data_IF_131081789476
#
_entry.id   IF_131081789476
#
_cell.length_a   1.000
_cell.length_b   1.000
_cell.length_c   1.000
_cell.angle_alpha   90.00
_cell.angle_beta   90.00
_cell.angle_gamma   90.00
#
_symmetry.space_group_name_H-M   'P 1'
#
loop_
_entity.id
_entity.type
_entity.pdbx_description
1 polymer ?
#
# COMPACT_ATOMS: atom_id res chain seq x y z
N UNK A 1 -5.93 -8.03 15.75
CA UNK A 1 -6.33 -8.49 16.90
C UNK A 1 -8.02 -8.68 17.15
N UNK A 2 -9.01 -9.56 16.77
CA UNK A 2 -10.44 -9.71 16.76
C UNK A 2 -10.40 -10.39 18.09
N UNK A 3 -11.39 -9.52 18.81
CA UNK A 3 -11.61 -9.42 20.44
C UNK A 3 -12.63 -10.93 20.25
N UNK A 4 -12.93 -11.71 18.75
CA UNK A 4 -13.56 -12.63 18.51
C UNK A 4 -12.80 -13.60 18.10
N UNK A 5 -12.34 -15.00 18.74
CA UNK A 5 -11.20 -15.54 18.24
C UNK A 5 -12.11 -16.67 17.17
N UNK A 6 -13.80 -16.48 16.91
CA UNK A 6 -14.20 -17.65 16.14
C UNK A 6 -15.45 -16.10 14.85
N UNK A 7 -14.35 -15.71 13.94
CA UNK A 7 -15.58 -14.69 13.37
C UNK A 7 -17.09 -15.53 12.63
N UNK A 8 -16.60 -16.85 12.14
CA UNK A 8 -17.67 -17.27 12.08
C UNK A 8 -19.19 -17.72 12.55
N UNK A 9 -19.01 -17.29 13.39
CA UNK A 9 -20.27 -17.37 15.11
C UNK A 9 -21.22 -15.86 14.85
N UNK A 10 -20.48 -14.99 14.08
CA UNK A 10 -21.14 -13.80 14.21
C UNK A 10 -22.15 -13.43 13.28
N UNK A 11 -23.15 -13.38 13.11
CA UNK A 11 -23.95 -12.89 12.29
C UNK A 11 -23.92 -11.93 11.05
N UNK A 12 -24.29 -12.02 9.83
CA UNK A 12 -23.78 -11.73 8.63
C UNK A 12 -24.15 -10.39 8.36
N UNK A 13 -24.93 -9.79 8.90
CA UNK A 13 -24.97 -8.12 9.15
C UNK A 13 -23.81 -7.44 9.69
N UNK A 14 -23.72 -8.25 11.18
CA UNK A 14 -22.87 -7.61 11.55
C UNK A 14 -20.93 -8.05 11.14
N UNK A 15 -20.73 -8.64 10.70
CA UNK A 15 -19.62 -8.96 9.32
C UNK A 15 -20.08 -8.12 8.61
N UNK A 16 -20.46 -7.82 7.48
CA UNK A 16 -20.43 -6.72 6.91
C UNK A 16 -20.58 -5.18 7.26
N UNK A 17 -21.22 -5.13 8.75
CA UNK A 17 -20.49 -3.67 9.23
C UNK A 17 -19.76 -3.38 9.34
N UNK A 18 -18.51 -4.42 9.86
CA UNK A 18 -17.09 -4.50 10.35
C UNK A 18 -16.63 -3.99 9.30
N UNK A 19 -17.32 -4.89 7.92
CA UNK A 19 -15.88 -4.78 6.69
C UNK A 19 -16.52 -2.71 6.16
N UNK A 20 -17.94 -2.98 5.94
CA UNK A 20 -18.14 -1.38 5.57
C UNK A 20 -17.60 -0.43 6.39
N UNK A 21 -17.37 -0.64 7.77
CA UNK A 21 -16.54 0.56 8.51
C UNK A 21 -15.04 0.57 7.96
N UNK A 22 -14.47 -0.47 8.30
CA UNK A 22 -12.92 -0.65 7.70
C UNK A 22 -12.86 -0.05 6.04
N UNK A 23 -13.62 -0.11 5.14
CA UNK A 23 -13.81 0.11 3.71
C UNK A 23 -13.61 1.58 4.16
N UNK A 24 -14.72 2.16 4.50
CA UNK A 24 -14.89 3.76 4.89
C UNK A 24 -13.67 4.44 5.45
N UNK A 25 -13.05 3.78 6.87
CA UNK A 25 -11.43 4.05 7.18
C UNK A 25 -10.80 4.24 6.52
N UNK A 26 -10.40 3.16 5.61
CA UNK A 26 -9.19 2.96 4.22
C UNK A 26 -9.51 4.60 3.75
N UNK A 27 -10.91 4.92 3.15
CA UNK A 27 -11.15 6.21 2.01
C UNK A 27 -10.45 7.34 3.14
N UNK A 28 -10.86 7.22 4.50
CA UNK A 28 -10.82 8.70 4.78
C UNK A 28 -8.63 8.57 5.38
N UNK A 29 -8.79 7.31 5.35
CA UNK A 29 -6.68 7.66 5.69
C UNK A 29 -6.26 7.75 4.29
N UNK A 30 -6.69 7.15 3.15
CA UNK A 30 -6.41 8.43 1.71
C UNK A 30 -6.70 9.62 1.64
N UNK A 31 -7.89 9.96 2.48
CA UNK A 31 -8.17 11.36 1.56
C UNK A 31 -7.10 12.14 2.97
N UNK A 32 -6.91 12.05 3.98
CA UNK A 32 -5.77 12.52 4.98
C UNK A 32 -4.50 12.82 4.54
N UNK A 33 -3.75 11.77 3.72
CA UNK A 33 -2.90 11.56 3.59
C UNK A 33 -2.66 12.28 2.24
N UNK A 34 -3.27 12.30 1.40
CA UNK A 34 -3.83 13.18 0.24
C UNK A 34 -3.94 14.87 0.43
N UNK A 35 -4.29 14.80 1.28
CA UNK A 35 -5.02 16.11 1.91
C UNK A 35 -3.47 17.14 2.52
N UNK A 36 -2.95 16.01 3.55
CA UNK A 36 -1.40 16.60 4.09
C UNK A 36 -0.77 16.71 2.55
N UNK A 37 -0.08 15.58 2.19
CA UNK A 37 0.71 15.50 1.36
C UNK A 37 0.61 17.13 0.13
N UNK A 38 -0.54 16.98 -0.31
CA UNK A 38 -0.90 18.59 -1.30
C UNK A 38 -0.75 19.28 -0.62
N UNK A 39 -0.46 19.52 0.33
CA UNK A 39 -0.09 21.24 1.33
C UNK A 39 1.47 21.42 1.12
N UNK A 40 2.51 20.24 0.69
CA UNK A 40 3.78 20.56 0.95
C UNK A 40 4.25 20.16 -0.99
N UNK A 41 4.15 20.71 -1.72
CA UNK A 41 4.70 21.08 -2.73
C UNK A 41 5.19 19.97 -3.38
N UNK A 42 4.70 18.61 -3.12
CA UNK A 42 5.83 17.24 -3.51
C UNK A 42 4.75 17.00 -4.89
N UNK A 43 5.70 17.13 -5.96
CA UNK A 43 5.55 17.23 -7.46
C UNK A 43 5.09 15.73 -7.62
N UNK A 44 4.65 14.80 -6.28
CA UNK A 44 4.42 13.86 -7.15
C UNK A 44 3.01 13.40 -7.30
N UNK A 45 2.36 14.17 -6.86
CA UNK A 45 0.68 14.19 -6.92
C UNK A 45 0.73 14.40 -8.41
N UNK A 46 -0.14 14.26 -9.28
CA UNK A 46 -0.77 14.53 -10.31
C UNK A 46 -1.37 15.61 -10.24
N UNK A 47 -0.84 17.28 -10.71
CA UNK A 47 -1.39 18.22 -9.77
C UNK A 47 -3.13 18.70 -10.85
N UNK A 48 -3.21 17.35 -11.79
CA UNK A 48 -4.55 17.73 -12.76
C UNK A 48 -5.57 16.91 -11.97
N UNK A 49 -5.22 16.17 -10.18
CA UNK A 49 -6.70 15.64 -9.91
C UNK A 49 -6.76 16.24 -8.54
N UNK A 50 -5.56 17.37 -8.27
CA UNK A 50 -5.44 17.96 -7.13
C UNK A 50 -5.83 19.37 -7.18
N UNK A 51 -6.97 20.34 -7.11
CA UNK A 51 -6.76 21.72 -7.70
C UNK A 51 -6.79 22.24 -6.47
N UNK A 52 -4.95 22.03 -6.40
CA UNK A 52 -4.24 22.92 -5.31
C UNK A 52 -3.67 24.31 -5.80
N UNK A 53 -3.58 24.24 -7.31
CA UNK A 53 -2.85 25.92 -7.98
C UNK A 53 -3.95 26.76 -8.33
N UNK A 54 -5.19 26.09 -8.70
CA UNK A 54 -6.35 27.05 -8.95
C UNK A 54 -6.48 28.18 -7.14
N UNK A 55 -5.49 29.37 -7.71
CA UNK A 55 -6.01 30.13 -6.59
C UNK A 55 -7.22 31.24 -6.92
N UNK A 56 -8.09 30.97 -7.88
CA UNK A 56 -9.47 31.75 -7.57
C UNK A 56 -10.53 30.48 -7.10
N UNK A 57 -10.27 29.32 -7.01
CA UNK A 57 -11.30 28.86 -5.88
C UNK A 57 -11.07 29.09 -4.38
N UNK A 58 -12.37 28.90 -3.90
CA UNK A 58 -12.38 28.83 -2.04
C UNK A 58 -11.82 27.94 -2.18
N UNK A 59 -11.28 27.92 -0.38
CA UNK A 59 -10.53 26.61 0.22
C UNK A 59 -12.33 25.47 0.15
N UNK A 60 -13.16 26.09 0.30
CA UNK A 60 -14.69 24.58 0.18
C UNK A 60 -14.84 24.27 -0.87
N UNK A 61 -14.79 25.35 -2.06
CA UNK A 61 -14.72 23.97 -3.31
C UNK A 61 -13.46 23.43 -3.50
N UNK A 62 -12.39 23.32 -3.24
CA UNK A 62 -11.13 22.72 -3.47
C UNK A 62 -11.26 21.40 -2.20
N UNK A 63 -11.48 21.49 -1.38
CA UNK A 63 -11.99 20.44 -0.15
C UNK A 63 -12.83 19.49 -1.31
N UNK A 64 -14.01 19.83 -1.44
CA UNK A 64 -15.18 19.28 -2.11
C UNK A 64 -14.45 18.69 -3.47
N UNK A 65 -13.99 18.81 -4.24
CA UNK A 65 -12.97 18.92 -5.86
C UNK A 65 -12.44 17.27 -5.09
N UNK A 66 -11.39 17.68 -4.48
CA UNK A 66 -10.53 16.90 -3.77
C UNK A 66 -11.01 15.44 -3.17
N UNK A 67 -12.39 15.49 -2.59
CA UNK A 67 -13.25 14.69 -1.85
C UNK A 67 -13.55 13.81 -2.88
N UNK A 68 -14.37 14.39 -3.76
CA UNK A 68 -15.03 13.57 -5.01
C UNK A 68 -13.99 12.71 -5.92
N UNK A 69 -13.03 13.00 -6.21
CA UNK A 69 -11.92 12.58 -7.04
C UNK A 69 -11.45 11.80 -6.12
N UNK A 70 -11.04 11.86 -5.21
CA UNK A 70 -10.64 10.75 -4.04
C UNK A 70 -11.48 9.15 -4.36
N UNK A 71 -12.47 9.51 -4.02
CA UNK A 71 -13.61 8.86 -3.45
C UNK A 71 -14.26 7.75 -4.94
N UNK A 72 -13.84 9.09 -6.28
CA UNK A 72 -14.17 8.42 -7.11
C UNK A 72 -13.36 7.13 -7.60
N UNK A 73 -11.95 7.38 -7.53
CA UNK A 73 -10.70 6.60 -7.51
C UNK A 73 -10.69 5.59 -6.71
N UNK A 74 -11.06 5.59 -5.47
CA UNK A 74 -11.20 4.94 -4.35
C UNK A 74 -12.54 3.83 -4.80
N UNK A 75 -13.50 4.41 -5.27
CA UNK A 75 -14.52 4.02 -5.85
C UNK A 75 -14.65 2.71 -6.76
N UNK A 76 -13.72 3.48 -8.04
CA UNK A 76 -13.10 2.87 -9.25
C UNK A 76 -12.00 0.97 -8.64
N UNK A 77 -11.15 1.12 -7.87
CA UNK A 77 -10.55 0.30 -7.24
C UNK A 77 -11.08 -0.53 -7.02
N UNK A 78 -11.87 -0.46 -5.85
CA UNK A 78 -13.09 -1.79 -5.45
C UNK A 78 -13.45 -2.19 -6.37
N UNK A 79 -14.36 -1.61 -7.40
CA UNK A 79 -15.10 -2.10 -8.39
C UNK A 79 -14.40 -3.18 -9.07
N UNK A 80 -12.99 -2.40 -9.58
CA UNK A 80 -12.25 -3.44 -10.10
C UNK A 80 -11.44 -4.50 -9.37
N UNK A 81 -11.05 -4.56 -8.18
CA UNK A 81 -10.95 -5.63 -7.27
C UNK A 81 -12.16 -6.88 -7.25
N UNK A 82 -13.22 -6.43 -7.32
CA UNK A 82 -14.49 -6.97 -7.18
C UNK A 82 -14.66 -7.84 -8.33
N UNK A 83 -14.52 -7.47 -9.63
CA UNK A 83 -14.41 -7.97 -10.75
C UNK A 83 -13.20 -8.90 -10.63
N UNK A 84 -12.67 -9.01 -10.38
CA UNK A 84 -11.02 -10.11 -10.25
C UNK A 84 -11.81 -10.99 -9.25
N UNK A 85 -12.27 -10.85 -7.63
CA UNK A 85 -12.66 -11.43 -7.18
C UNK A 85 -14.08 -12.29 -7.81
N UNK A 86 -14.41 -11.82 -8.94
CA UNK A 86 -15.88 -13.00 -9.07
C UNK A 86 -14.68 -14.18 -9.85
N UNK A 87 -13.69 -14.32 -10.44
CA UNK A 87 -13.19 -15.15 -11.13
C UNK A 87 -12.55 -16.30 -9.92
N UNK A 88 -13.01 -15.93 -8.51
CA UNK A 88 -12.86 -17.28 -7.53
C UNK A 88 -13.76 -17.56 -7.46
N UNK A 89 -13.70 -18.90 -6.60
CA UNK A 89 -14.70 -19.98 -6.22
C UNK A 89 -15.59 -19.70 -4.80
N UNK A 90 -15.28 -18.08 -4.29
CA UNK A 90 -16.29 -17.87 -2.82
C UNK A 90 -17.61 -17.03 -3.48
N UNK A 91 -18.32 -17.10 -2.17
CA UNK A 91 -19.34 -16.72 -2.40
C UNK A 91 -19.65 -15.31 -2.47
N UNK A 92 -20.21 -14.83 -3.34
CA UNK A 92 -20.52 -13.41 -3.47
C UNK A 92 -20.56 -12.54 -2.10
N UNK A 93 -21.18 -12.70 -0.82
CA UNK A 93 -20.94 -11.94 0.63
C UNK A 93 -19.45 -12.40 1.10
N UNK A 94 -18.67 -13.45 0.75
CA UNK A 94 -17.28 -13.37 1.07
C UNK A 94 -16.57 -12.74 0.02
N UNK A 95 -16.80 -12.49 -1.21
CA UNK A 95 -16.04 -11.38 -2.26
C UNK A 95 -16.40 -9.95 -2.06
N UNK A 96 -17.34 -9.89 -1.43
CA UNK A 96 -17.73 -8.24 -0.83
C UNK A 96 -17.01 -7.93 0.26
N UNK A 97 -16.58 -8.74 1.21
CA UNK A 97 -16.11 -8.69 2.29
C UNK A 97 -14.87 -8.28 2.60
N UNK A 98 -13.93 -9.74 1.03
CA UNK A 98 -12.78 -9.35 0.86
C UNK A 98 -12.28 -8.62 -0.23
N UNK A 99 -13.46 -7.91 -0.56
CA UNK A 99 -12.98 -6.62 -1.81
C UNK A 99 -12.67 -5.70 -0.63
N UNK A 100 -13.53 -5.29 -0.03
CA UNK A 100 -13.18 -4.17 1.37
C UNK A 100 -12.01 -3.89 2.47
N UNK A 101 -11.83 -5.65 2.56
CA UNK A 101 -10.63 -5.58 3.56
C UNK A 101 -9.34 -5.52 2.75
N UNK A 102 -9.45 -5.64 1.45
CA UNK A 102 -7.98 -5.78 0.60
C UNK A 102 -8.03 -4.24 0.19
N UNK A 103 -8.64 -3.22 -0.68
CA UNK A 103 -9.18 -2.30 -0.45
C UNK A 103 -8.39 -1.10 0.65
N UNK A 104 -9.38 -1.52 1.87
CA UNK A 104 -8.41 -0.74 2.67
C UNK A 104 -7.45 -1.37 3.60
N UNK A 105 -6.67 -2.19 3.07
CA UNK A 105 -5.23 -2.35 3.91
C UNK A 105 -5.41 -2.98 5.13
N UNK A 106 -7.23 -3.42 5.32
CA UNK A 106 -6.96 -4.00 6.66
C UNK A 106 -7.31 -5.62 6.95
N UNK A 107 -7.12 -6.27 8.25
CA UNK A 107 -6.82 -7.35 8.47
C UNK A 107 -8.39 -8.18 8.40
N UNK A 108 -9.25 -7.82 9.03
CA UNK A 108 -10.58 -8.32 8.87
C UNK A 108 -11.05 -9.69 7.81
N UNK A 109 -11.01 -10.64 8.12
CA UNK A 109 -11.85 -11.29 7.14
C UNK A 109 -13.21 -12.38 7.74
N UNK A 110 -14.04 -12.82 7.30
CA UNK A 110 -15.07 -13.59 7.26
C UNK A 110 -14.71 -14.96 7.97
N UNK A 111 -13.99 -15.03 7.73
CA UNK A 111 -13.38 -17.04 7.81
C UNK A 111 -11.98 -16.67 8.93
N UNK A 112 -11.67 -17.59 9.66
CA UNK A 112 -10.72 -17.42 10.57
C UNK A 112 -9.11 -18.01 9.84
N UNK A 113 -9.64 -19.55 8.73
CA UNK A 113 -8.50 -19.54 7.85
C UNK A 113 -9.44 -19.71 6.17
N UNK A 114 -9.25 -18.95 5.11
CA UNK A 114 -9.31 -19.45 3.77
C UNK A 114 -10.03 -20.80 3.53
N UNK A 115 -10.57 -21.44 3.58
CA UNK A 115 -10.79 -22.78 3.31
C UNK A 115 -10.07 -23.47 2.18
N UNK A 116 -9.34 -24.48 2.07
CA UNK A 116 -8.54 -25.16 1.05
C UNK A 116 -8.95 -24.52 -0.28
N UNK A 117 -8.42 -23.49 -0.64
CA UNK A 117 -8.66 -22.49 -1.42
C UNK A 117 -8.10 -23.45 -3.19
N UNK A 118 -8.83 -22.81 -4.08
CA UNK A 118 -7.81 -23.95 -5.11
C UNK A 118 -6.86 -22.59 -5.63
N UNK A 119 -5.51 -23.07 -5.87
CA UNK A 119 -3.90 -22.43 -6.31
C UNK A 119 -4.43 -21.45 -7.44
N UNK A 120 -5.42 -21.41 -8.17
CA UNK A 120 -5.75 -20.36 -8.79
C UNK A 120 -6.33 -18.92 -7.75
N UNK A 121 -7.14 -19.32 -7.11
CA UNK A 121 -8.16 -18.82 -6.09
C UNK A 121 -6.85 -17.98 -4.85
N UNK A 122 -5.87 -18.45 -4.92
CA UNK A 122 -4.92 -17.83 -3.94
C UNK A 122 -4.18 -16.90 -5.11
N UNK A 123 -3.43 -17.39 -6.58
CA UNK A 123 -3.48 -16.37 -7.35
C UNK A 123 -4.30 -15.12 -7.41
N UNK A 124 -5.23 -15.18 -7.63
CA UNK A 124 -6.12 -13.63 -7.98
C UNK A 124 -5.98 -12.86 -6.68
N UNK A 125 -6.27 -13.97 -5.11
CA UNK A 125 -6.56 -12.83 -4.22
C UNK A 125 -4.62 -12.47 -4.06
N UNK A 126 -4.04 -12.81 -3.99
CA UNK A 126 -2.75 -12.24 -4.60
C UNK A 126 -2.75 -11.12 -5.40
N UNK A 127 -3.08 -10.88 -6.52
CA UNK A 127 -2.81 -10.17 -7.48
C UNK A 127 -3.75 -9.26 -6.54
N UNK A 128 -5.01 -9.44 -6.22
CA UNK A 128 -5.80 -8.10 -5.61
C UNK A 128 -5.09 -6.96 -4.47
N UNK A 129 -4.69 -7.99 -3.81
CA UNK A 129 -3.73 -7.43 -2.73
C UNK A 129 -2.14 -6.60 -3.40
N UNK A 130 -1.66 -6.99 -4.34
CA UNK A 130 -0.48 -6.65 -5.10
C UNK A 130 -1.31 -5.60 -5.70
N UNK A 131 -2.32 -5.25 -6.49
CA UNK A 131 -3.33 -3.59 -6.75
C UNK A 131 -3.62 -2.71 -6.01
N UNK A 132 -3.52 -3.38 -4.42
CA UNK A 132 -4.23 -2.32 -3.50
C UNK A 132 -3.26 -1.57 -3.13
N UNK A 133 -2.18 -2.48 -3.42
CA UNK A 133 -0.43 -1.84 -2.91
C UNK A 133 0.02 -0.59 -3.93
N UNK A 134 -0.55 -0.56 -5.37
CA UNK A 134 -0.14 0.70 -6.33
C UNK A 134 -1.04 1.93 -5.73
N UNK A 135 -0.33 2.48 -6.62
CA UNK A 135 -0.92 4.08 -6.77
C UNK A 135 -2.41 4.11 -6.80
N UNK A 136 -3.50 4.41 -5.92
CA UNK A 136 -4.71 4.67 -6.42
C UNK A 136 -5.21 5.43 -7.52
N UNK A 137 -4.46 6.72 -7.44
CA UNK A 137 -4.94 7.17 -9.10
C UNK A 137 -4.31 6.43 -10.13
N UNK A 138 -3.53 5.57 -10.47
CA UNK A 138 -3.18 4.51 -11.82
C UNK A 138 -4.23 4.22 -12.06
N UNK A 139 -5.54 3.83 -11.55
CA UNK A 139 -6.87 2.76 -12.22
C UNK A 139 -7.55 4.41 -12.84
N UNK A 140 -7.49 5.51 -12.13
CA UNK A 140 -8.72 6.71 -12.59
C UNK A 140 -7.66 7.04 -14.47
N UNK A 141 -6.22 7.04 -14.14
CA UNK A 141 -5.49 7.15 -15.53
C UNK A 141 -5.60 6.33 -16.33
N UNK A 142 -6.27 5.22 -16.32
CA UNK A 142 -5.85 3.78 -17.13
C UNK A 142 -7.15 4.10 -17.59
N UNK A 143 -8.02 4.59 -16.77
CA UNK A 143 -10.06 4.55 -16.88
C UNK A 143 -10.23 5.63 -18.10
N UNK A 144 -9.56 7.11 -18.08
CA UNK A 144 -9.57 7.97 -18.35
C UNK A 144 -8.43 8.33 -19.80
N UNK A 145 -7.48 7.35 -19.97
CA UNK A 145 -6.24 7.14 -21.40
C UNK A 145 -5.51 8.12 -21.64
N UNK A 146 -5.58 8.67 -20.16
CA UNK A 146 -4.43 9.84 -19.56
C UNK A 146 -2.83 9.37 -20.27
N UNK A 147 -2.16 9.86 -20.74
CA UNK A 147 -0.82 9.90 -21.52
C UNK A 147 0.00 10.55 -20.20
N UNK A 148 -0.21 11.05 -19.25
CA UNK A 148 0.94 11.90 -18.42
C UNK A 148 1.11 11.00 -17.41
N UNK A 149 0.62 10.35 -16.58
CA UNK A 149 1.18 9.26 -15.71
C UNK A 149 2.64 8.86 -15.97
N UNK A 150 2.94 8.96 -14.33
CA UNK A 150 4.48 8.38 -14.22
C UNK A 150 4.69 7.23 -13.61
N UNK A 151 4.42 5.94 -14.22
CA UNK A 151 4.18 4.35 -13.62
C UNK A 151 5.64 4.21 -12.81
N UNK A 152 6.66 5.11 -12.76
CA UNK A 152 8.25 4.79 -12.32
C UNK A 152 7.98 4.06 -10.77
N UNK A 153 7.20 4.81 -10.46
CA UNK A 153 7.29 4.53 -8.59
C UNK A 153 6.50 2.98 -8.58
N UNK A 154 5.85 2.75 -9.22
CA UNK A 154 4.90 1.47 -8.95
C UNK A 154 5.70 0.30 -9.98
N UNK A 155 6.60 0.68 -10.91
CA UNK A 155 7.40 -0.51 -11.36
C UNK A 155 8.44 -1.23 -10.21
N UNK A 156 8.58 0.01 -9.35
CA UNK A 156 9.60 -0.12 -8.34
C UNK A 156 8.90 -0.99 -7.05
N UNK A 157 7.46 -0.81 -6.69
CA UNK A 157 6.81 -1.56 -6.08
C UNK A 157 6.72 -3.09 -6.31
N UNK A 158 6.42 -3.08 -7.95
CA UNK A 158 6.56 -4.51 -8.85
C UNK A 158 8.27 -5.00 -8.36
N UNK A 159 9.03 -4.76 -9.08
CA UNK A 159 10.36 -5.16 -8.57
C UNK A 159 10.74 -5.78 -7.43
N UNK A 160 9.96 -4.64 -6.09
CA UNK A 160 10.28 -5.24 -4.86
C UNK A 160 9.77 -6.18 -4.28
N UNK A 161 8.60 -6.71 -5.05
CA UNK A 161 7.92 -7.81 -4.68
C UNK A 161 8.52 -9.12 -5.44
N UNK A 162 8.92 -8.83 -6.43
CA UNK A 162 9.77 -9.66 -7.11
C UNK A 162 10.79 -10.36 -7.09
N UNK A 163 11.52 -9.15 -6.12
CA UNK A 163 12.70 -9.47 -5.52
C UNK A 163 12.39 -10.26 -4.15
N UNK A 164 11.72 -10.09 -3.61
CA UNK A 164 10.63 -10.67 -1.76
C UNK A 164 10.38 -11.85 -1.80
N UNK A 165 9.62 -12.07 -3.42
CA UNK A 165 9.16 -13.78 -3.48
C UNK A 165 10.47 -14.58 -4.11
N UNK A 166 11.50 -14.17 -5.14
CA UNK A 166 12.76 -14.75 -5.08
C UNK A 166 13.51 -14.76 -3.90
N UNK A 167 13.89 -13.66 -2.93
CA UNK A 167 14.74 -14.12 -1.73
C UNK A 167 13.98 -15.45 -1.06
N UNK A 168 12.61 -15.31 -0.60
CA UNK A 168 11.53 -16.18 0.28
C UNK A 168 11.56 -17.43 -0.58
N UNK A 169 11.34 -17.62 -1.77
CA UNK A 169 11.53 -19.02 -2.68
C UNK A 169 13.67 -19.07 -2.52
N UNK A 170 14.22 -18.74 -2.52
CA UNK A 170 15.94 -19.16 -2.22
C UNK A 170 16.16 -19.80 -0.95
N UNK A 171 15.27 -19.19 -0.46
CA UNK A 171 15.25 -19.88 1.68
C UNK A 171 14.42 -20.73 2.07
N UNK A 172 13.77 -20.71 1.04
CA UNK A 172 12.74 -21.79 2.15
C UNK A 172 11.93 -22.84 0.99
N UNK A 173 12.66 -22.61 -0.67
CA UNK A 173 11.43 -23.65 -1.44
C UNK A 173 11.36 -25.17 -1.23
N UNK A 174 12.29 -25.36 -0.44
CA UNK A 174 12.07 -26.93 0.32
C UNK A 174 11.33 -27.33 1.00
N UNK A 175 10.07 -26.46 1.75
CA UNK A 175 9.22 -26.38 2.78
C UNK A 175 7.83 -25.89 2.36
N UNK A 176 7.88 -25.09 1.42
CA UNK A 176 6.61 -24.62 1.18
C UNK A 176 6.29 -23.88 -0.22
N UNK A 177 5.11 -24.03 -0.43
CA UNK A 177 4.62 -23.59 -1.79
C UNK A 177 4.80 -22.60 -2.25
N UNK A 178 4.95 -22.23 -3.46
CA UNK A 178 5.12 -21.13 -4.21
C UNK A 178 3.95 -19.97 -4.22
N UNK A 179 2.52 -20.86 -3.92
CA UNK A 179 1.35 -19.80 -3.98
C UNK A 179 1.28 -19.17 -2.42
N UNK A 180 1.78 -20.02 -1.84
CA UNK A 180 1.54 -19.89 -0.23
C UNK A 180 2.35 -18.51 0.12
N UNK A 181 3.36 -18.56 -0.22
CA UNK A 181 4.62 -17.68 -0.21
C UNK A 181 4.06 -16.42 -1.08
N UNK A 182 3.67 -16.32 -2.00
CA UNK A 182 3.02 -15.19 -2.82
C UNK A 182 2.56 -14.39 -2.29
N UNK A 183 1.66 -15.48 -1.90
CA UNK A 183 0.08 -14.46 -0.90
C UNK A 183 1.07 -13.63 0.64
N UNK A 184 1.46 -14.32 1.24
CA UNK A 184 2.01 -13.97 2.28
C UNK A 184 2.89 -12.74 2.29
N UNK A 185 3.69 -12.32 1.02
CA UNK A 185 4.32 -11.47 0.63
C UNK A 185 3.33 -10.26 0.01
N UNK A 186 2.46 -10.79 -0.91
CA UNK A 186 1.64 -9.69 -0.88
C UNK A 186 0.83 -9.21 0.00
N UNK A 187 0.17 -9.67 0.93
CA UNK A 187 -0.35 -9.20 2.08
C UNK A 187 0.42 -8.35 3.41
N UNK A 188 1.85 -8.75 3.39
CA UNK A 188 2.77 -7.96 4.36
C UNK A 188 2.83 -6.44 3.67
N UNK A 189 3.19 -6.72 2.27
CA UNK A 189 3.30 -5.72 1.77
C UNK A 189 2.11 -4.51 1.24
N UNK A 190 0.77 -4.89 1.59
CA UNK A 190 -0.03 -4.85 1.38
C UNK A 190 -0.72 -3.93 2.53
N UNK A 191 0.37 -4.66 4.19
CA UNK A 191 0.04 -4.26 5.68
C UNK A 191 -1.20 -4.83 5.87
N UNK A 192 -2.38 -5.56 4.76
CA UNK A 192 -2.82 -6.31 5.65
C UNK A 192 -3.27 -7.24 6.74
N UNK A 193 -2.09 -8.10 6.58
CA UNK A 193 -1.78 -8.70 7.79
C UNK A 193 -2.53 -10.36 7.89
N UNK A 194 -3.38 -10.79 6.63
CA UNK A 194 -4.28 -11.61 6.66
C UNK A 194 -3.22 -13.04 6.17
N UNK A 195 -2.88 -13.49 7.20
CA UNK A 195 -2.24 -15.22 6.86
C UNK A 195 -3.65 -16.36 6.33
N UNK A 196 -3.22 -16.75 5.49
CA UNK A 196 -3.96 -17.81 4.47
C UNK A 196 -3.15 -18.99 4.89
N UNK A 197 -2.08 -19.19 5.18
CA UNK A 197 -1.45 -20.72 5.73
C UNK A 197 -1.31 -20.55 7.29
N UNK A 198 -1.56 -21.70 7.42
CA UNK A 198 -1.23 -22.38 9.03
C UNK A 198 -0.08 -21.73 9.45
N UNK A 199 -0.05 -20.82 10.16
CA UNK A 199 1.27 -20.74 11.43
C UNK A 199 2.34 -20.72 10.21
N UNK A 200 2.92 -19.49 10.04
CA UNK A 200 4.32 -19.59 9.39
C UNK A 200 4.98 -19.59 10.80
N UNK A 201 6.12 -20.05 10.13
CA UNK A 201 7.22 -20.44 10.92
C UNK A 201 8.41 -18.82 11.73
N UNK A 202 8.97 -19.35 12.47
CA UNK A 202 9.23 -17.52 13.78
C UNK A 202 10.20 -17.31 12.19
N UNK A 203 11.23 -17.48 11.52
CA UNK A 203 11.90 -16.80 10.55
C UNK A 203 11.32 -16.37 9.43
N UNK A 204 9.94 -16.55 9.08
CA UNK A 204 9.33 -16.34 8.02
C UNK A 204 8.72 -14.97 8.68
N UNK A 205 8.01 -14.92 9.77
CA UNK A 205 7.57 -13.74 10.66
C UNK A 205 8.77 -12.54 10.63
N UNK A 206 9.84 -12.65 10.68
CA UNK A 206 10.75 -11.80 10.80
C UNK A 206 11.28 -11.14 9.24
N UNK A 207 11.08 -11.76 8.54
CA UNK A 207 11.05 -11.35 7.32
C UNK A 207 10.11 -10.81 6.18
N UNK A 208 8.74 -11.35 6.66
CA UNK A 208 7.66 -10.10 6.38
C UNK A 208 7.01 -9.39 7.50
N UNK A 209 8.25 -9.19 8.29
CA UNK A 209 7.93 -7.73 9.04
C UNK A 209 8.45 -6.61 7.97
N UNK A 210 9.84 -7.27 7.39
CA UNK A 210 10.80 -6.40 6.63
C UNK A 210 9.82 -5.67 5.69
N UNK A 211 9.42 -6.34 4.97
CA UNK A 211 7.82 -5.99 4.15
C UNK A 211 6.90 -4.72 4.13
N UNK A 212 6.44 -5.52 5.53
CA UNK A 212 5.09 -4.60 6.05
C UNK A 212 6.31 -3.20 6.41
N UNK A 213 7.11 -3.12 7.05
CA UNK A 213 7.93 -1.75 7.24
C UNK A 213 8.07 -1.10 5.85
N UNK A 214 8.82 -1.93 4.97
CA UNK A 214 8.60 -1.30 3.30
C UNK A 214 7.30 -0.51 3.00
N UNK A 215 6.20 -1.70 3.16
CA UNK A 215 4.69 -1.04 2.76
C UNK A 215 4.51 -0.84 0.89
N UNK A 216 3.39 -0.28 0.80
CA UNK A 216 3.56 -0.23 -0.92
C UNK A 216 3.84 1.45 -1.03
N UNK A 217 3.05 1.87 -2.51
CA UNK A 217 2.97 3.24 -3.31
C UNK A 217 3.18 4.01 -2.13
N UNK A 218 3.08 5.26 -2.43
CA UNK A 218 2.73 6.65 -1.64
C UNK A 218 1.06 7.18 -1.24
N UNK A 219 0.84 6.59 -2.60
CA UNK A 219 -0.83 7.07 -2.52
C UNK A 219 -1.83 5.77 -2.38
N UNK A 220 -1.39 4.26 -1.65
CA UNK A 220 -2.10 3.50 -1.28
C UNK A 220 -2.68 3.35 -0.33
N UNK A 221 -3.43 2.43 0.34
CA UNK A 221 -4.11 2.43 1.49
C UNK A 221 -3.35 1.67 2.91
N UNK A 222 -2.31 0.76 2.18
CA UNK A 222 -1.23 0.16 2.52
C UNK A 222 -0.54 1.05 3.85
N UNK A 223 -0.33 0.81 5.04
CA UNK A 223 0.38 1.63 6.42
C UNK A 223 1.69 1.68 5.58
N UNK A 224 2.60 1.58 6.39
CA UNK A 224 4.26 1.22 6.28
C UNK A 224 4.91 2.98 6.02
N UNK A 225 6.15 2.47 5.87
CA UNK A 225 7.10 3.64 5.63
C UNK A 225 7.28 4.34 4.27
N UNK A 226 6.37 4.12 3.26
CA UNK A 226 6.17 3.98 2.16
C UNK A 226 7.80 3.69 0.93
N UNK A 227 7.89 2.66 0.03
CA UNK A 227 8.88 2.30 -0.74
C UNK A 227 9.75 4.16 -1.28
N UNK A 228 8.84 4.90 -1.68
CA UNK A 228 8.91 5.73 -2.21
C UNK A 228 10.26 6.67 -0.92
N UNK A 229 9.61 7.04 -0.18
CA UNK A 229 10.64 7.90 0.76
C UNK A 229 12.06 7.05 1.33
N UNK A 230 12.11 5.38 1.67
CA UNK A 230 13.44 4.74 0.96
C UNK A 230 14.16 4.84 -0.38
N UNK A 231 13.45 5.15 -1.13
CA UNK A 231 14.66 5.44 -2.66
C UNK A 231 14.93 6.97 -1.94
N UNK A 232 14.34 7.87 -1.50
CA UNK A 232 14.52 9.45 -1.27
C UNK A 232 16.14 9.06 -0.36
N UNK A 233 15.77 8.38 0.62
CA UNK A 233 16.74 7.97 1.81
C UNK A 233 17.97 7.17 0.94
N UNK A 234 17.80 6.38 0.65
CA UNK A 234 18.66 6.00 -0.19
C UNK A 234 19.69 6.77 -1.44
N UNK A 235 18.74 7.63 -2.17
CA UNK A 235 19.39 8.47 -2.84
C UNK A 235 20.32 9.34 -2.59
N UNK A 236 20.09 9.94 -1.36
CA UNK A 236 20.69 11.02 -0.43
C UNK A 236 21.58 10.39 0.51
N UNK A 237 21.84 9.13 0.86
CA UNK A 237 22.96 8.51 1.01
C UNK A 237 23.92 8.47 -0.28
N UNK A 238 23.46 7.77 -1.14
CA UNK A 238 24.71 7.65 -2.30
C UNK A 238 25.14 9.02 -2.79
N UNK A 239 23.84 10.22 -2.81
CA UNK A 239 24.53 11.55 -3.00
C UNK A 239 25.83 11.91 -2.42
N UNK A 240 25.75 11.35 -0.78
CA UNK A 240 26.83 11.67 0.17
C UNK A 240 28.06 11.25 0.27
N UNK A 241 27.58 9.90 -0.35
CA UNK A 241 29.07 9.02 -0.24
C UNK A 241 29.70 9.57 -1.54
N UNK A 242 29.27 9.86 -2.87
CA UNK A 242 29.64 10.31 -4.22
C UNK A 242 30.51 11.45 -3.51
N UNK A 243 29.60 12.45 -3.20
CA UNK A 243 30.48 13.84 -2.63
C UNK A 243 31.74 13.50 -2.10
N UNK A 244 32.31 12.33 -1.27
CA UNK A 244 32.95 12.31 -0.49
C UNK A 244 34.11 11.69 -0.87
N UNK A 245 33.94 10.82 -1.89
CA UNK A 245 34.84 10.53 -2.42
C UNK A 245 34.87 11.42 -4.12
N UNK A 246 33.96 12.41 -4.41
CA UNK A 246 34.47 13.17 -5.49
C UNK A 246 34.11 14.68 -5.39
N UNK A 247 34.41 15.50 -4.96
CA UNK A 247 33.74 16.79 -4.19
C UNK A 247 33.19 17.91 -5.18
N UNK A 248 34.20 17.32 -6.17
CA UNK A 248 33.57 18.64 -7.90
C UNK A 248 32.50 17.76 -8.64
N UNK A 249 32.10 16.65 -8.57
CA UNK A 249 30.98 16.41 -9.51
C UNK A 249 29.55 16.83 -8.71
N UNK A 250 28.75 17.68 -10.02
CA UNK A 250 27.41 17.87 -9.49
C UNK A 250 26.30 16.61 -9.80
N UNK A 251 25.99 16.18 -8.68
CA UNK A 251 24.83 14.79 -8.96
C UNK A 251 23.27 15.78 -9.57
N UNK A 252 22.82 15.32 -10.25
CA UNK A 252 21.72 15.73 -10.86
C UNK A 252 20.52 14.79 -9.33
N UNK A 253 19.68 16.15 -8.83
CA UNK A 253 18.87 15.74 -7.80
C UNK A 253 17.33 15.37 -8.54
N UNK A 254 17.72 14.38 -9.34
CA UNK A 254 16.32 13.79 -10.23
C UNK A 254 16.14 12.69 -9.94
N UNK A 255 15.16 12.02 -9.37
CA UNK A 255 14.28 10.73 -8.91
C UNK A 255 13.78 10.20 -10.42
N UNK A 256 13.46 8.98 -10.74
CA UNK A 256 13.15 8.60 -12.47
C UNK A 256 13.39 9.34 -13.66
N UNK A 257 14.21 9.74 -13.58
CA UNK A 257 14.54 10.64 -14.98
C UNK A 257 13.82 11.94 -15.48
N UNK A 258 14.69 12.76 -14.75
CA UNK A 258 14.41 14.27 -15.52
C UNK A 258 13.48 15.25 -15.30
N UNK A 259 12.37 14.72 -14.98
CA UNK A 259 11.44 16.07 -14.64
C UNK A 259 10.94 16.00 -12.85
N UNK A 260 11.61 14.79 -12.20
CA UNK A 260 10.91 15.20 -10.87
C UNK A 260 12.71 15.65 -10.07
N UNK A 261 12.62 16.93 -9.68
CA UNK A 261 13.80 17.22 -8.76
C UNK A 261 13.41 17.21 -6.91
N UNK A 262 14.38 16.43 -6.59
CA UNK A 262 13.77 16.56 -5.32
C UNK A 262 14.35 17.77 -4.40
N UNK A 263 13.90 18.45 -4.07
CA UNK A 263 13.91 19.48 -2.86
C UNK A 263 14.43 19.06 -1.43
N UNK A 264 14.96 20.01 -0.70
CA UNK A 264 15.51 19.40 0.35
C UNK A 264 14.15 19.85 1.30
N UNK A 265 13.55 20.13 1.02
CA UNK A 265 11.89 19.96 2.41
C UNK A 265 11.50 18.24 2.01
N UNK A 266 11.34 17.94 1.08
CA UNK A 266 11.06 16.21 0.69
C UNK A 266 11.94 15.48 1.83
N UNK A 267 13.50 15.55 2.09
CA UNK A 267 14.22 14.73 2.78
C UNK A 267 14.02 15.41 4.22
N UNK A 268 13.37 16.76 4.99
CA UNK A 268 13.41 16.77 5.98
C UNK A 268 12.08 15.95 6.27
N UNK A 269 11.05 16.10 5.18
CA UNK A 269 9.35 15.77 5.67
C UNK A 269 9.92 14.06 5.63
N UNK A 270 10.54 13.46 5.22
CA UNK A 270 10.97 12.03 4.85
C UNK A 270 11.26 11.63 6.35
N UNK A 271 12.80 12.47 6.51
CA UNK A 271 13.19 12.10 7.93
C UNK A 271 12.54 12.13 9.00
N UNK A 272 11.54 13.25 9.14
CA UNK A 272 10.36 13.58 10.15
C UNK A 272 9.30 12.31 10.13
N UNK A 273 8.86 11.71 9.36
CA UNK A 273 7.72 10.80 9.63
C UNK A 273 8.51 9.55 9.43
N UNK A 274 10.39 9.13 9.42
CA UNK A 274 11.22 8.43 9.80
C UNK A 274 10.92 8.03 11.17
N UNK A 275 11.66 9.56 12.37
CA UNK A 275 11.41 9.57 13.74
C UNK A 275 10.42 8.92 13.81
N UNK A 276 9.19 9.57 13.89
CA UNK A 276 8.01 9.21 13.97
C UNK A 276 7.10 7.92 14.28
N UNK A 277 7.67 7.36 13.11
CA UNK A 277 7.66 5.94 13.19
C UNK A 277 8.21 4.85 13.55
N UNK A 278 9.70 5.37 14.18
CA UNK A 278 10.55 4.18 15.31
C UNK A 278 9.94 4.71 16.37
N UNK A 279 9.37 6.05 17.06
CA UNK A 279 8.99 6.46 17.98
C UNK A 279 7.81 5.90 18.41
N UNK A 280 6.78 5.57 17.47
CA UNK A 280 5.90 5.11 17.87
C UNK A 280 5.73 3.01 18.19
N UNK A 281 6.79 2.85 16.98
CA UNK A 281 6.74 1.27 16.88
C UNK A 281 7.52 0.82 18.52
N UNK A 282 8.98 1.71 18.82
CA UNK A 282 9.22 1.72 20.06
C UNK A 282 8.33 1.80 21.50
N UNK A 283 7.05 2.77 21.39
CA UNK A 283 6.19 2.93 22.27
C UNK A 283 5.26 1.50 22.13
N UNK A 284 5.10 1.06 20.73
CA UNK A 284 4.14 -0.37 20.70
C UNK A 284 4.82 -1.07 21.45
N UNK A 285 6.15 -1.40 21.52
CA UNK A 285 6.64 -2.57 22.44
C UNK A 285 6.90 -2.33 23.66
N UNK A 286 7.07 -1.24 24.08
CA UNK A 286 7.04 -0.96 25.66
C UNK A 286 5.33 -1.13 26.06
N UNK A 287 4.57 -0.76 25.23
CA UNK A 287 3.25 -1.10 26.15
C UNK A 287 2.53 -2.56 25.66
N UNK A 288 3.35 -3.12 24.65
CA UNK A 288 2.57 -4.62 24.97
C UNK A 288 3.53 -5.58 24.98
N UNK A 289 5.01 -5.31 25.52
CA UNK A 289 5.87 -6.04 26.40
C UNK A 289 5.22 -6.05 28.12
#
# INVERSE_FOLDING_TARGET
>A
ISIFNNPEILNEPLLLWRSCSQWLGGFFYLFTIVSILSSTDINFIPNKYISLNDNSLNFENKFINNFKNIFYCYLLLSLFILFFLNFTGLNFFEKLNLMMTIVSSGGFYVKEFLAPIQKLDTLIISTCFLLSSLNVFIFYEIFRFGKNYNFKEDLYVFVTIILATYILLLTFAKTENFYDLFILITTSISTSGISLVIKPNSLYLDLLLIFTFIGGSLYCTGSGFKLLRILFFGKKFLMEVIRLLNPSIIIKKTIFSSKVTIKNSDYYIASLIFVFYFCFFFLAILVFS
#
